data_IF_095811877433
#
_entry.id   IF_095811877433
#
_cell.length_a   1.000
_cell.length_b   1.000
_cell.length_c   1.000
_cell.angle_alpha   90.00
_cell.angle_beta   90.00
_cell.angle_gamma   90.00
#
_symmetry.space_group_name_H-M   'P 1'
#
loop_
_entity.id
_entity.type
_entity.pdbx_description
1 polymer ?
#
# COMPACT_ATOMS: atom_id res chain seq x y z
N UNK A 1 9.63 -41.46 3.52
CA UNK A 1 8.57 -41.71 2.13
C UNK A 1 7.90 -39.95 2.29
N UNK A 2 8.19 -39.55 0.46
CA UNK A 2 7.40 -38.57 0.63
C UNK A 2 5.81 -38.56 0.72
N UNK A 3 5.60 -38.50 2.01
CA UNK A 3 3.68 -38.47 1.81
C UNK A 3 3.20 -37.38 0.55
N UNK A 4 2.58 -38.36 -0.20
CA UNK A 4 1.72 -37.93 -0.94
C UNK A 4 0.48 -36.95 -0.34
N UNK A 5 0.65 -35.50 -0.61
CA UNK A 5 0.17 -34.65 -0.16
C UNK A 5 -1.05 -34.21 -1.35
N UNK A 6 -0.87 -34.71 -2.66
CA UNK A 6 -1.75 -34.24 -3.90
C UNK A 6 -3.77 -34.29 -3.25
N UNK A 7 -3.62 -35.00 -2.34
CA UNK A 7 -5.36 -35.39 -2.11
C UNK A 7 -5.76 -34.38 -0.77
N UNK A 8 -4.71 -34.01 -0.21
CA UNK A 8 -5.00 -32.68 0.97
C UNK A 8 -4.93 -31.41 0.29
N UNK A 9 -4.73 -30.81 -0.58
CA UNK A 9 -4.61 -29.56 -1.02
C UNK A 9 -6.19 -29.13 -1.04
N UNK A 10 -6.29 -27.91 -0.34
CA UNK A 10 -7.37 -26.74 -0.23
C UNK A 10 -7.46 -26.07 -1.36
N UNK A 11 -9.08 -26.39 -2.25
CA UNK A 11 -9.45 -26.07 -3.01
C UNK A 11 -9.07 -24.57 -3.46
N UNK A 12 -8.86 -23.65 -4.91
CA UNK A 12 -8.45 -22.29 -4.51
C UNK A 12 -9.56 -21.64 -4.09
N UNK A 13 -10.79 -21.94 -4.72
CA UNK A 13 -12.14 -21.18 -4.44
C UNK A 13 -12.96 -22.00 -3.71
N UNK A 14 -13.57 -21.97 -2.14
CA UNK A 14 -14.25 -22.38 -1.47
C UNK A 14 -15.40 -21.40 -1.92
N UNK A 15 -16.68 -22.57 -2.17
CA UNK A 15 -18.06 -21.80 -2.38
C UNK A 15 -18.85 -22.38 -1.88
N UNK A 16 -18.98 -23.70 -1.35
CA UNK A 16 -19.65 -24.98 -1.21
C UNK A 16 -18.53 -25.26 0.32
N UNK A 17 -19.67 -26.26 1.05
CA UNK A 17 -18.77 -27.29 1.89
C UNK A 17 -19.41 -28.26 1.97
N UNK A 18 -18.70 -29.53 1.76
CA UNK A 18 -19.73 -31.07 2.00
C UNK A 18 -19.91 -31.29 3.63
N UNK A 19 -20.67 -32.38 3.79
CA UNK A 19 -20.98 -31.91 5.05
C UNK A 19 -19.88 -32.18 6.30
N UNK A 20 -19.12 -32.80 6.54
CA UNK A 20 -18.14 -32.64 7.42
C UNK A 20 -16.46 -32.00 7.15
N UNK A 21 -17.06 -30.98 6.34
CA UNK A 21 -15.93 -30.12 5.89
C UNK A 21 -16.05 -28.45 6.74
N UNK A 22 -14.85 -28.33 7.19
CA UNK A 22 -14.50 -27.21 8.15
C UNK A 22 -13.90 -25.86 7.05
N UNK A 23 -14.96 -25.10 6.84
CA UNK A 23 -14.06 -23.98 6.13
C UNK A 23 -13.15 -22.86 7.42
N UNK A 24 -11.43 -22.84 7.51
CA UNK A 24 -10.62 -22.84 8.28
C UNK A 24 -10.03 -20.99 7.55
N UNK A 25 -10.31 -19.78 8.23
CA UNK A 25 -9.75 -18.67 8.15
C UNK A 25 -9.11 -18.10 9.07
N UNK A 26 -8.29 -16.82 8.64
CA UNK A 26 -7.70 -15.80 9.21
C UNK A 26 -8.62 -15.00 9.44
N UNK A 27 -8.67 -14.17 11.37
CA UNK A 27 -9.35 -13.89 11.82
C UNK A 27 -8.40 -12.37 12.69
N UNK A 28 -9.49 -11.82 13.42
CA UNK A 28 -8.69 -10.57 13.82
C UNK A 28 -9.15 -10.90 15.45
N UNK A 29 -8.64 -10.65 16.78
CA UNK A 29 -8.73 -10.96 17.78
C UNK A 29 -10.81 -10.38 18.58
N UNK A 30 -10.88 -9.46 17.60
CA UNK A 30 -12.20 -8.70 18.19
C UNK A 30 -13.39 -9.52 16.90
N UNK A 31 -12.79 -10.82 16.52
CA UNK A 31 -13.69 -11.33 15.47
C UNK A 31 -14.28 -10.44 14.15
N UNK A 32 -14.07 -9.38 13.51
CA UNK A 32 -14.48 -8.89 13.07
C UNK A 32 -14.52 -9.41 11.23
N UNK A 33 -15.15 -9.68 11.37
CA UNK A 33 -15.16 -10.33 9.57
C UNK A 33 -15.76 -9.99 8.41
N UNK A 34 -15.32 -8.41 8.23
CA UNK A 34 -15.78 -7.45 7.47
C UNK A 34 -14.46 -7.77 6.07
N UNK A 35 -13.46 -8.29 6.12
CA UNK A 35 -12.87 -8.92 4.74
C UNK A 35 -12.51 -10.15 4.47
N UNK A 36 -12.16 -10.45 2.81
CA UNK A 36 -11.36 -11.62 2.23
C UNK A 36 -11.77 -12.97 3.03
N UNK A 37 -11.34 -14.09 3.48
CA UNK A 37 -11.91 -15.25 3.72
C UNK A 37 -12.79 -15.41 5.15
N UNK A 38 -12.40 -14.01 5.91
CA UNK A 38 -13.31 -14.19 6.94
C UNK A 38 -14.36 -13.42 6.49
N UNK A 39 -14.94 -12.62 5.96
CA UNK A 39 -16.20 -12.08 5.00
C UNK A 39 -17.04 -13.65 4.63
N UNK A 40 -15.77 -14.19 3.80
CA UNK A 40 -16.83 -15.47 3.42
C UNK A 40 -17.62 -16.46 4.38
N UNK A 41 -16.32 -16.25 5.20
CA UNK A 41 -17.07 -17.26 6.11
C UNK A 41 -18.08 -17.02 7.40
N UNK A 42 -18.18 -15.55 7.71
CA UNK A 42 -19.41 -15.25 7.94
C UNK A 42 -20.82 -15.19 7.48
N UNK A 43 -20.48 -14.81 5.97
CA UNK A 43 -21.33 -14.84 4.74
C UNK A 43 -21.96 -16.46 4.13
N UNK A 44 -21.12 -16.90 4.00
CA UNK A 44 -21.46 -18.75 3.62
C UNK A 44 -21.47 -19.70 4.59
N UNK A 45 -20.56 -19.25 5.77
CA UNK A 45 -20.15 -20.95 6.04
C UNK A 45 -20.27 -20.95 8.31
N UNK A 46 -21.05 -20.08 8.38
CA UNK A 46 -21.43 -19.72 9.96
C UNK A 46 -20.33 -19.00 10.89
N UNK A 47 -19.65 -18.10 10.11
CA UNK A 47 -18.83 -17.79 11.27
C UNK A 47 -19.90 -16.29 11.70
N UNK A 48 -19.47 -16.23 12.95
CA UNK A 48 -20.38 -15.24 13.69
C UNK A 48 -19.50 -13.76 14.13
N UNK A 49 -20.26 -12.66 14.38
CA UNK A 49 -19.05 -11.49 14.40
C UNK A 49 -18.89 -11.56 15.94
N UNK A 50 -17.87 -10.64 16.00
CA UNK A 50 -17.54 -10.38 17.39
C UNK A 50 -16.63 -11.62 18.17
N UNK A 51 -16.57 -12.99 16.89
CA UNK A 51 -15.59 -13.88 17.66
C UNK A 51 -14.75 -14.53 16.43
N UNK A 52 -13.63 -14.15 17.30
CA UNK A 52 -12.21 -13.87 16.61
C UNK A 52 -11.19 -15.13 16.67
N UNK A 53 -11.89 -16.17 16.98
CA UNK A 53 -10.97 -17.53 17.59
C UNK A 53 -12.07 -19.11 17.73
N UNK A 54 -10.98 -19.51 17.29
CA UNK A 54 -11.97 -20.90 17.78
C UNK A 54 -13.22 -21.51 16.58
N UNK A 55 -13.98 -22.53 16.85
CA UNK A 55 -14.90 -22.89 15.78
C UNK A 55 -16.02 -22.31 16.33
N UNK A 56 -16.81 -22.25 15.28
CA UNK A 56 -17.68 -21.45 14.84
C UNK A 56 -18.42 -21.44 13.76
N UNK A 57 -19.91 -22.28 13.34
CA UNK A 57 -20.94 -22.60 12.42
C UNK A 57 -20.00 -23.62 11.63
N UNK A 58 -19.85 -23.61 10.18
CA UNK A 58 -18.73 -24.50 9.71
C UNK A 58 -17.60 -24.21 9.51
N UNK A 59 -17.28 -23.23 10.36
CA UNK A 59 -16.02 -22.54 9.93
C UNK A 59 -15.17 -22.57 11.33
N UNK A 60 -13.74 -22.34 11.40
CA UNK A 60 -12.56 -22.36 12.74
C UNK A 60 -12.10 -20.90 12.02
N UNK A 61 -11.84 -20.17 13.20
CA UNK A 61 -10.98 -18.47 13.03
C UNK A 61 -9.57 -19.15 13.64
N UNK A 62 -8.61 -18.64 13.37
CA UNK A 62 -7.53 -18.46 13.85
C UNK A 62 -7.04 -16.79 13.87
N UNK A 63 -6.83 -15.99 14.65
CA UNK A 63 -6.01 -14.98 14.99
C UNK A 63 -4.84 -14.76 14.25
N UNK A 64 -4.64 -13.77 13.27
CA UNK A 64 -3.45 -13.50 12.82
C UNK A 64 -2.91 -11.95 12.44
N UNK A 65 -3.44 -11.02 13.35
CA UNK A 65 -3.67 -9.24 13.44
C UNK A 65 -3.12 -9.01 14.25
N UNK A 66 -2.48 -9.79 15.43
CA UNK A 66 -2.17 -9.12 16.58
C UNK A 66 -0.58 -8.92 16.54
N UNK A 67 0.32 -8.98 15.73
CA UNK A 67 1.42 -8.52 15.76
C UNK A 67 2.45 -9.10 14.78
N UNK A 68 3.19 -9.94 14.77
CA UNK A 68 3.94 -10.46 14.22
C UNK A 68 3.83 -12.23 14.04
N UNK A 69 4.85 -12.78 13.26
CA UNK A 69 4.42 -14.59 12.84
C UNK A 69 4.19 -15.30 14.32
N UNK A 70 5.52 -14.75 14.93
CA UNK A 70 5.22 -15.40 16.58
C UNK A 70 3.98 -15.34 17.67
N UNK A 71 2.91 -13.81 17.09
CA UNK A 71 2.12 -14.31 17.84
C UNK A 71 0.66 -15.16 17.40
N UNK A 72 0.90 -15.71 16.30
CA UNK A 72 0.24 -16.55 15.63
C UNK A 72 0.25 -17.63 15.93
N UNK A 73 1.52 -18.22 16.04
CA UNK A 73 1.70 -19.58 16.60
C UNK A 73 0.86 -20.35 17.49
N UNK A 74 0.45 -19.71 18.66
CA UNK A 74 -0.44 -20.66 19.84
C UNK A 74 -2.10 -20.68 19.22
N UNK A 75 -2.11 -19.95 18.01
CA UNK A 75 -3.47 -20.22 17.25
C UNK A 75 -3.35 -21.31 16.46
N UNK A 76 -2.36 -21.76 15.94
CA UNK A 76 -2.19 -22.47 15.02
C UNK A 76 -2.07 -24.15 16.01
N UNK A 77 -1.29 -23.76 16.77
CA UNK A 77 -1.15 -24.61 17.72
C UNK A 77 -2.61 -25.10 18.11
N UNK A 78 -3.38 -24.64 18.54
CA UNK A 78 -4.80 -24.93 19.03
C UNK A 78 -5.33 -25.66 17.95
N UNK A 79 -5.59 -24.86 16.80
CA UNK A 79 -5.88 -25.19 15.89
C UNK A 79 -5.79 -26.97 15.17
N UNK A 80 -4.75 -27.41 15.26
CA UNK A 80 -3.95 -28.51 14.75
C UNK A 80 -4.74 -29.38 16.15
N UNK A 81 -4.04 -29.39 17.42
CA UNK A 81 -4.93 -30.10 18.37
C UNK A 81 -6.61 -30.05 18.39
N UNK A 82 -7.23 -29.09 18.31
CA UNK A 82 -8.54 -29.27 17.59
C UNK A 82 -8.57 -30.23 16.77
N UNK A 83 -8.30 -30.22 15.04
CA UNK A 83 -8.31 -30.87 13.89
C UNK A 83 -7.81 -32.48 14.62
N UNK A 84 -7.00 -32.89 15.52
CA UNK A 84 -6.38 -33.99 16.07
C UNK A 84 -7.37 -34.61 16.75
N UNK A 85 -8.97 -34.24 17.40
CA UNK A 85 -9.58 -34.56 18.32
C UNK A 85 -11.16 -35.00 17.51
N UNK A 86 -11.34 -33.94 16.07
CA UNK A 86 -12.23 -34.01 15.18
C UNK A 86 -11.75 -34.74 13.88
N UNK A 87 -11.43 -36.07 13.99
CA UNK A 87 -10.89 -36.57 13.19
C UNK A 87 -12.25 -37.40 11.73
N UNK A 88 -13.41 -36.91 12.31
CA UNK A 88 -14.89 -36.87 11.15
C UNK A 88 -15.04 -36.29 10.55
N UNK A 89 -13.84 -35.02 10.86
CA UNK A 89 -14.52 -33.46 10.12
C UNK A 89 -12.83 -33.24 9.21
N UNK A 90 -13.33 -32.63 7.64
CA UNK A 90 -11.94 -32.55 7.49
C UNK A 90 -11.78 -30.63 7.38
N UNK A 91 -10.71 -30.31 7.67
CA UNK A 91 -10.44 -28.78 7.61
C UNK A 91 -10.16 -28.22 6.59
N UNK A 92 -10.61 -27.26 5.71
CA UNK A 92 -9.94 -26.60 4.81
C UNK A 92 -9.28 -25.30 4.55
N UNK A 93 -7.63 -25.16 5.40
CA UNK A 93 -7.31 -24.39 5.84
C UNK A 93 -7.22 -23.34 4.34
N UNK A 94 -7.58 -22.00 4.46
CA UNK A 94 -7.47 -20.96 3.61
C UNK A 94 -5.97 -20.20 3.61
N UNK A 95 -5.49 -19.74 2.71
CA UNK A 95 -3.59 -18.48 2.73
C UNK A 95 -4.21 -18.01 3.70
N UNK A 96 -4.35 -18.58 5.30
CA UNK A 96 -4.19 -17.68 6.55
C UNK A 96 -3.04 -16.63 6.84
N UNK A 97 -3.24 -15.67 7.24
CA UNK A 97 -2.55 -14.77 7.51
C UNK A 97 -2.09 -14.03 5.84
N UNK A 98 -1.98 -14.71 4.75
CA UNK A 98 -1.40 -13.94 3.53
C UNK A 98 -2.57 -13.71 2.54
N UNK A 99 -3.63 -12.80 3.04
CA UNK A 99 -4.71 -11.41 2.82
C UNK A 99 -4.59 -10.63 3.56
N UNK A 100 -5.47 -9.85 4.44
CA UNK A 100 -5.73 -9.03 5.33
C UNK A 100 -4.29 -8.38 5.90
N UNK A 101 -3.88 -9.68 6.70
CA UNK A 101 -2.80 -9.66 7.39
C UNK A 101 -0.60 -9.74 6.96
N UNK A 102 -1.27 -9.89 5.58
CA UNK A 102 -0.43 -9.56 4.89
C UNK A 102 1.34 -10.20 4.72
N UNK A 103 0.97 -11.39 5.41
CA UNK A 103 2.41 -12.59 5.49
C UNK A 103 2.14 -13.11 4.59
N UNK A 104 3.59 -13.36 4.01
CA UNK A 104 4.07 -14.76 2.52
C UNK A 104 3.43 -15.96 3.09
N UNK A 105 3.16 -16.99 2.38
CA UNK A 105 3.09 -18.38 2.56
C UNK A 105 4.39 -18.89 3.34
N UNK A 106 5.37 -18.15 3.43
CA UNK A 106 6.70 -18.71 3.53
C UNK A 106 7.09 -18.65 4.98
N UNK A 107 6.22 -17.58 5.52
CA UNK A 107 6.68 -16.90 6.93
C UNK A 107 5.41 -17.86 7.29
N UNK A 108 3.94 -18.09 6.88
CA UNK A 108 2.94 -18.98 7.73
C UNK A 108 3.19 -20.03 7.78
N UNK A 109 3.44 -20.79 6.72
CA UNK A 109 3.75 -22.40 6.26
C UNK A 109 4.34 -22.79 7.66
N UNK A 110 5.13 -22.28 7.39
CA UNK A 110 6.19 -23.39 9.11
C UNK A 110 5.10 -23.05 10.34
N UNK A 111 4.38 -22.58 10.45
CA UNK A 111 3.59 -22.83 11.57
C UNK A 111 2.67 -24.17 11.63
N UNK A 112 2.58 -24.44 10.34
CA UNK A 112 1.46 -25.54 10.13
C UNK A 112 2.50 -27.14 9.96
N UNK A 113 3.57 -26.88 10.33
CA UNK A 113 4.73 -28.14 10.17
C UNK A 113 3.93 -29.22 11.22
N UNK A 114 3.47 -29.14 12.38
CA UNK A 114 2.72 -30.48 12.89
C UNK A 114 1.50 -31.06 12.01
N UNK A 115 1.00 -29.82 11.10
CA UNK A 115 -0.08 -30.79 10.12
C UNK A 115 -0.40 -30.99 9.19
N UNK A 116 1.05 -31.41 8.57
CA UNK A 116 1.71 -32.45 7.96
C UNK A 116 0.95 -33.85 8.06
N UNK A 117 1.54 -34.01 9.40
CA UNK A 117 0.97 -35.57 9.91
C UNK A 117 -0.45 -36.09 10.41
N UNK A 118 -1.52 -34.49 10.33
CA UNK A 118 -3.10 -34.44 10.45
C UNK A 118 -3.72 -34.74 9.34
N UNK A 119 -4.41 -35.75 8.92
CA UNK A 119 -4.57 -36.36 7.83
C UNK A 119 -5.93 -35.88 7.58
N UNK A 120 -6.51 -35.19 8.42
CA UNK A 120 -7.86 -34.28 7.79
C UNK A 120 -7.22 -33.01 8.04
N UNK A 121 -6.43 -32.61 8.11
CA UNK A 121 -6.13 -30.73 7.80
C UNK A 121 -5.86 -30.99 6.30
N UNK A 122 -6.55 -30.23 5.61
CA UNK A 122 -6.05 -29.16 4.23
C UNK A 122 -5.35 -28.33 4.19
N UNK A 123 -4.41 -28.05 3.39
CA UNK A 123 -3.45 -26.97 3.25
C UNK A 123 -3.65 -26.52 1.56
N UNK A 124 -3.20 -24.36 1.76
CA UNK A 124 -2.59 -24.52 0.57
C UNK A 124 -1.56 -25.14 -0.14
N UNK A 125 -1.80 -24.89 -1.10
CA UNK A 125 -0.92 -25.64 -2.17
C UNK A 125 0.26 -25.14 -1.80
N UNK A 126 0.76 -24.10 -1.93
CA UNK A 126 1.92 -23.05 -1.51
C UNK A 126 2.46 -23.43 0.17
N UNK A 127 1.43 -23.71 0.87
CA UNK A 127 1.93 -24.28 2.12
C UNK A 127 2.77 -25.44 2.23
N UNK A 128 2.05 -26.56 1.07
CA UNK A 128 2.24 -27.80 0.85
C UNK A 128 3.97 -27.35 0.68
N UNK A 129 3.59 -26.58 -0.56
CA UNK A 129 5.84 -26.41 -1.18
C UNK A 129 6.52 -25.93 0.04
N UNK A 130 5.99 -24.99 0.76
CA UNK A 130 6.99 -24.61 2.16
C UNK A 130 7.72 -25.72 2.99
N UNK A 131 6.38 -26.81 2.87
CA UNK A 131 6.48 -27.86 4.29
C UNK A 131 6.90 -29.57 3.84
N UNK A 132 7.33 -29.25 2.48
CA UNK A 132 7.41 -30.96 1.93
C UNK A 132 8.88 -30.72 0.99
N UNK A 133 8.89 -29.87 0.81
CA UNK A 133 10.21 -29.12 -0.30
C UNK A 133 11.74 -29.36 0.70
N UNK A 134 12.60 -30.14 0.84
CA UNK A 134 13.67 -30.29 1.37
C UNK A 134 14.87 -28.82 1.18
N UNK A 135 15.16 -28.48 2.17
CA UNK A 135 16.17 -26.79 2.20
C UNK A 135 17.25 -27.89 0.71
N UNK A 136 17.70 -27.15 0.20
CA UNK A 136 18.96 -27.80 -0.86
C UNK A 136 19.29 -26.24 -1.26
N UNK A 137 20.22 -25.74 -0.27
CA UNK A 137 21.32 -24.80 -0.99
C UNK A 137 22.42 -25.53 -2.09
N UNK A 138 22.32 -24.99 -3.07
CA UNK A 138 23.56 -25.46 -3.96
C UNK A 138 23.20 -24.90 -5.52
N UNK A 139 24.16 -23.75 -6.13
CA UNK A 139 24.32 -23.62 -7.37
C UNK A 139 23.85 -24.43 -8.18
N UNK A 140 23.37 -23.49 -9.53
CA UNK A 140 23.14 -23.71 -10.49
C UNK A 140 23.15 -22.55 -11.62
N UNK A 141 24.07 -22.34 -12.30
CA UNK A 141 23.81 -21.97 -13.21
C UNK A 141 22.77 -20.48 -13.28
N UNK A 142 22.87 -19.15 -13.40
CA UNK A 142 21.59 -18.42 -13.55
C UNK A 142 21.09 -18.50 -15.04
N UNK A 143 20.02 -19.14 -15.46
CA UNK A 143 19.07 -18.92 -16.33
C UNK A 143 18.10 -17.68 -15.19
N UNK A 144 18.41 -16.75 -15.52
CA UNK A 144 17.46 -15.59 -15.20
C UNK A 144 15.95 -15.95 -15.34
N UNK A 145 15.24 -16.49 -14.46
CA UNK A 145 13.26 -16.64 -14.26
C UNK A 145 13.35 -15.20 -13.70
N UNK A 146 13.45 -14.42 -14.69
CA UNK A 146 12.45 -12.94 -14.49
C UNK A 146 10.85 -13.07 -13.94
N UNK A 147 10.86 -13.27 -12.61
CA UNK A 147 9.82 -13.42 -11.80
C UNK A 147 8.94 -11.43 -11.97
N UNK A 148 8.04 -10.96 -12.47
CA UNK A 148 7.57 -9.96 -12.15
C UNK A 148 8.07 -9.45 -11.76
N UNK A 149 8.58 -8.29 -11.83
CA UNK A 149 9.08 -7.11 -10.89
C UNK A 149 8.32 -5.93 -11.62
N UNK A 150 8.83 -4.48 -10.00
CA UNK A 150 7.93 -3.34 -10.43
C UNK A 150 9.22 -2.54 -9.85
N UNK A 151 9.77 -0.87 -10.31
CA UNK A 151 10.47 -0.32 -10.19
C UNK A 151 9.70 0.56 -9.52
N UNK A 152 10.24 0.89 -8.36
CA UNK A 152 9.20 2.08 -7.22
C UNK A 152 10.08 3.45 -7.49
N UNK A 153 9.11 4.50 -7.72
CA UNK A 153 9.75 6.17 -7.73
C UNK A 153 8.60 6.80 -7.10
N UNK A 154 9.21 6.88 -5.40
CA UNK A 154 8.22 8.07 -5.24
C UNK A 154 9.07 9.51 -4.12
N UNK A 155 8.21 10.64 -4.67
CA UNK A 155 8.45 11.47 -3.26
C UNK A 155 8.09 11.55 -2.15
N UNK A 156 8.00 11.00 -1.32
CA UNK A 156 7.29 10.58 0.21
C UNK A 156 8.12 11.41 1.23
N UNK A 157 8.08 12.62 1.42
CA UNK A 157 8.40 13.30 2.66
C UNK A 157 7.66 12.94 4.23
N UNK A 158 6.93 12.38 4.30
CA UNK A 158 5.74 12.07 5.20
C UNK A 158 5.72 10.39 5.31
N UNK A 159 6.01 9.96 4.24
CA UNK A 159 6.12 8.69 4.20
C UNK A 159 5.12 8.09 3.64
N UNK A 160 3.40 8.74 3.77
CA UNK A 160 2.46 8.05 2.92
C UNK A 160 2.34 7.84 2.04
N UNK A 161 3.04 8.31 1.10
CA UNK A 161 2.92 7.90 -0.85
C UNK A 161 4.12 6.85 -0.38
N UNK A 162 5.17 6.39 -0.17
CA UNK A 162 5.92 5.27 0.19
C UNK A 162 5.29 3.85 0.43
N UNK A 163 4.35 4.24 1.47
CA UNK A 163 3.51 2.85 1.97
C UNK A 163 2.26 2.71 0.86
N UNK A 164 1.87 3.51 -0.24
CA UNK A 164 0.83 3.16 -1.28
C UNK A 164 1.55 2.59 -2.17
N UNK A 165 2.92 3.28 -2.66
CA UNK A 165 3.87 2.75 -3.40
C UNK A 165 4.21 1.12 -3.49
N UNK A 166 4.64 0.75 -2.48
CA UNK A 166 5.31 -0.20 -1.75
C UNK A 166 3.74 -1.65 -1.74
N UNK A 167 2.97 -0.92 -1.17
CA UNK A 167 1.35 -1.33 -1.33
C UNK A 167 1.09 -1.95 -2.94
N UNK A 168 0.91 -1.27 -3.89
CA UNK A 168 0.70 -1.31 -5.50
C UNK A 168 2.02 -2.67 -5.89
N UNK A 169 3.26 -2.29 -5.47
CA UNK A 169 4.12 -3.15 -5.76
C UNK A 169 3.75 -4.78 -4.95
N UNK A 170 3.31 -4.83 -4.12
CA UNK A 170 3.25 -5.96 -3.63
C UNK A 170 2.23 -6.91 -4.32
N UNK A 171 1.15 -6.03 -4.57
CA UNK A 171 0.10 -6.53 -5.48
C UNK A 171 0.42 -6.75 -6.84
N UNK A 172 1.52 -6.61 -7.14
CA UNK A 172 2.01 -7.05 -8.68
C UNK A 172 3.21 -7.96 -8.37
N UNK A 173 3.42 -8.09 -6.80
CA UNK A 173 4.19 -9.62 -6.76
C UNK A 173 3.71 -10.94 -7.40
N UNK A 174 4.84 -12.04 -7.71
CA UNK A 174 4.43 -13.21 -7.79
C UNK A 174 5.22 -13.97 -9.05
N UNK A 175 4.81 -15.27 -8.51
CA UNK A 175 5.94 -16.33 -9.59
C UNK A 175 5.74 -16.34 -11.31
N UNK A 176 4.71 -15.60 -11.94
CA UNK A 176 4.82 -15.36 -13.18
C UNK A 176 5.92 -15.10 -13.72
N UNK A 177 6.04 -16.04 -15.16
CA UNK A 177 7.27 -15.36 -15.90
C UNK A 177 6.76 -14.20 -16.67
N UNK A 178 7.68 -12.88 -16.52
CA UNK A 178 7.56 -11.40 -17.39
C UNK A 178 8.63 -10.64 -17.73
N UNK A 179 8.64 -10.65 -18.79
CA UNK A 179 10.02 -9.68 -19.11
C UNK A 179 9.41 -8.13 -19.20
N UNK A 180 8.52 -7.50 -18.47
CA UNK A 180 7.53 -6.27 -18.33
C UNK A 180 8.32 -6.06 -16.55
N UNK A 181 8.75 -5.08 -16.74
CA UNK A 181 8.72 -4.40 -15.67
C UNK A 181 8.47 -3.21 -15.59
N UNK A 182 7.15 -3.02 -15.09
CA UNK A 182 6.68 -1.90 -14.73
C UNK A 182 7.12 -1.09 -13.34
N UNK A 183 6.92 0.24 -13.72
CA UNK A 183 7.42 1.74 -12.77
C UNK A 183 6.24 2.32 -12.52
N UNK A 184 6.23 2.44 -10.98
CA UNK A 184 5.29 2.86 -9.96
C UNK A 184 6.13 4.14 -9.57
N UNK A 185 5.15 5.39 -9.75
CA UNK A 185 5.10 6.93 -9.74
C UNK A 185 4.43 7.27 -9.18
N UNK A 186 4.90 7.77 -7.90
CA UNK A 186 4.29 8.37 -6.68
C UNK A 186 4.55 9.51 -6.36
N UNK A 187 4.08 10.90 -6.72
CA UNK A 187 4.38 12.45 -5.92
C UNK A 187 3.03 12.46 -4.79
N UNK A 188 3.27 13.69 -4.11
CA UNK A 188 2.56 14.27 -3.27
C UNK A 188 1.88 15.43 -4.32
N UNK A 189 0.91 16.17 -3.57
CA UNK A 189 0.29 17.22 -4.14
C UNK A 189 0.72 18.34 -3.53
N UNK A 190 1.22 19.61 -3.89
CA UNK A 190 1.83 20.85 -3.63
C UNK A 190 1.21 21.95 -4.30
N UNK A 191 0.48 22.49 -3.36
CA UNK A 191 -0.18 23.76 -4.23
C UNK A 191 -1.25 23.10 -5.61
N UNK A 192 -1.83 22.19 -5.64
CA UNK A 192 -2.60 21.42 -7.03
C UNK A 192 -1.51 20.80 -7.99
N UNK A 193 -0.30 20.88 -7.80
CA UNK A 193 0.07 20.56 -8.81
C UNK A 193 1.95 19.36 -8.58
N UNK A 194 2.22 18.78 -9.12
CA UNK A 194 3.40 17.83 -9.02
C UNK A 194 4.68 19.24 -8.52
N UNK A 195 5.26 18.64 -7.15
CA UNK A 195 6.18 19.25 -6.50
C UNK A 195 7.62 19.11 -7.63
N UNK A 196 8.13 20.45 -7.97
CA UNK A 196 9.51 20.65 -8.53
C UNK A 196 10.49 19.83 -7.72
N UNK A 197 10.17 19.41 -6.22
CA UNK A 197 11.39 18.50 -5.87
C UNK A 197 11.04 16.57 -6.23
N UNK A 198 10.04 16.84 -6.57
CA UNK A 198 9.57 15.51 -6.90
C UNK A 198 10.13 15.46 -8.41
N UNK A 199 10.08 16.61 -9.22
CA UNK A 199 10.17 16.62 -11.01
C UNK A 199 11.66 16.47 -10.88
N UNK A 200 12.99 16.70 -9.97
CA UNK A 200 14.00 17.21 -9.30
C UNK A 200 14.19 15.59 -9.03
N UNK A 201 13.82 15.09 -8.18
CA UNK A 201 14.26 13.77 -8.23
C UNK A 201 14.04 12.34 -9.09
N UNK A 202 13.13 12.99 -10.11
CA UNK A 202 12.84 12.09 -11.25
C UNK A 202 13.59 12.22 -12.03
N UNK A 203 14.45 13.16 -12.46
CA UNK A 203 14.43 14.06 -13.75
C UNK A 203 15.61 13.55 -14.72
N UNK A 204 16.63 12.32 -13.66
CA UNK A 204 17.29 11.42 -14.50
C UNK A 204 16.85 9.93 -14.90
N UNK A 205 15.10 9.76 -14.36
CA UNK A 205 14.56 8.53 -14.31
C UNK A 205 14.16 8.43 -15.96
N UNK A 206 14.69 7.14 -16.59
CA UNK A 206 14.28 6.91 -17.93
C UNK A 206 13.77 5.62 -18.07
N UNK A 207 13.02 5.41 -18.62
CA UNK A 207 12.53 4.12 -19.12
C UNK A 207 13.79 3.36 -19.97
N UNK A 208 13.69 1.79 -19.55
CA UNK A 208 14.75 0.62 -20.29
C UNK A 208 13.74 0.21 -21.44
N UNK A 209 15.07 0.19 -22.68
CA UNK A 209 14.62 -0.37 -23.45
C UNK A 209 14.61 0.64 -24.61
N UNK A 210 14.66 0.37 -25.68
CA UNK A 210 15.21 0.64 -27.36
C UNK A 210 13.65 1.75 -26.96
N UNK A 211 14.20 2.80 -27.41
CA UNK A 211 12.68 3.89 -27.93
C UNK A 211 12.10 3.47 -29.35
N UNK A 212 11.24 3.17 -29.65
CA UNK A 212 10.41 2.76 -30.36
C UNK A 212 10.20 4.17 -31.37
N UNK A 213 11.16 3.84 -32.96
CA UNK A 213 10.95 4.89 -33.98
C UNK A 213 9.81 4.21 -34.87
N UNK A 214 8.60 4.69 -34.94
CA UNK A 214 7.37 4.58 -35.49
C UNK A 214 8.12 4.12 -37.04
N UNK A 215 7.69 2.63 -37.43
CA UNK A 215 7.53 2.93 -39.07
C UNK A 215 7.14 1.18 -39.39
N UNK A 216 5.63 1.18 -39.98
CA UNK A 216 5.55 0.52 -41.02
C UNK A 216 4.38 -0.64 -40.28
N UNK A 217 3.30 -0.81 -41.19
CA UNK A 217 1.98 -1.46 -40.88
C UNK A 217 2.49 -3.47 -40.35
N UNK A 218 1.66 -3.56 -40.11
CA UNK A 218 2.19 -5.14 -39.59
C UNK A 218 2.91 -5.72 -38.69
N UNK A 219 3.71 -5.04 -37.42
CA UNK A 219 4.62 -5.67 -36.35
C UNK A 219 4.08 -5.46 -34.84
N UNK A 220 3.40 -6.40 -34.32
CA UNK A 220 3.61 -6.02 -32.99
C UNK A 220 4.13 -5.15 -32.15
N UNK A 221 2.96 -4.14 -31.39
CA UNK A 221 3.38 -2.72 -31.42
C UNK A 221 4.28 -3.61 -29.78
N UNK A 222 5.66 -3.36 -29.52
CA UNK A 222 6.28 -3.39 -28.39
C UNK A 222 6.42 -2.00 -27.70
N UNK A 223 5.47 -1.86 -26.70
CA UNK A 223 5.13 -0.66 -26.17
C UNK A 223 6.35 0.25 -25.23
N UNK A 224 6.37 0.99 -25.37
CA UNK A 224 7.60 1.44 -23.78
C UNK A 224 7.10 1.28 -22.63
N UNK A 225 8.12 0.95 -21.58
CA UNK A 225 8.16 0.95 -20.24
C UNK A 225 6.60 1.26 -19.81
N UNK A 226 5.93 -0.20 -19.18
CA UNK A 226 4.88 0.73 -18.24
C UNK A 226 4.84 1.20 -17.50
N UNK A 227 3.93 2.13 -17.13
CA UNK A 227 3.97 2.83 -15.27
C UNK A 227 2.47 3.02 -14.75
N UNK A 228 2.44 2.71 -13.29
CA UNK A 228 1.40 3.48 -12.72
C UNK A 228 1.44 4.39 -12.19
N UNK A 229 0.72 5.34 -12.39
CA UNK A 229 0.67 6.80 -12.15
C UNK A 229 0.46 6.96 -10.92
N UNK A 230 1.04 7.75 -9.72
CA UNK A 230 -0.01 8.05 -8.31
C UNK A 230 0.47 9.20 -7.82
N UNK A 231 -1.02 9.96 -7.33
CA UNK A 231 -1.02 11.44 -6.43
C UNK A 231 -1.64 10.91 -5.43
N UNK A 232 -0.52 11.32 -4.30
CA UNK A 232 -1.23 11.37 -2.88
C UNK A 232 -1.28 12.66 -2.27
N UNK A 233 -2.73 12.87 -1.83
CA UNK A 233 -3.45 14.24 -1.42
C UNK A 233 -3.83 14.05 0.17
N UNK A 234 -3.65 15.52 0.67
CA UNK A 234 -4.54 15.33 1.79
C UNK A 234 -5.95 15.94 2.25
N UNK A 235 -6.91 15.22 1.30
CA UNK A 235 -8.23 15.19 1.87
C UNK A 235 -8.52 16.24 0.51
N UNK A 236 -8.26 17.39 0.72
CA UNK A 236 -8.36 18.41 -0.29
C UNK A 236 -8.89 18.38 -1.60
N UNK A 237 -7.82 17.86 -2.98
CA UNK A 237 -8.34 17.73 -3.79
C UNK A 237 -6.99 17.50 -4.12
N UNK A 238 -7.10 16.41 -5.71
CA UNK A 238 -5.23 16.23 -6.44
C UNK A 238 -5.03 17.14 -7.25
N UNK A 239 -6.07 17.79 -7.92
CA UNK A 239 -5.91 18.46 -8.80
C UNK A 239 -5.41 18.31 -9.90
N UNK A 240 -3.96 18.93 -10.47
CA UNK A 240 -3.37 18.80 -11.83
C UNK A 240 -2.41 17.90 -11.81
N UNK A 241 -2.18 17.56 -10.69
CA UNK A 241 -0.83 16.99 -10.17
C UNK A 241 -0.23 15.71 -10.69
N UNK A 242 -1.49 14.74 -10.66
CA UNK A 242 -1.64 13.76 -11.74
C UNK A 242 -1.25 14.04 -13.24
N UNK A 243 -1.95 14.95 -13.50
CA UNK A 243 -1.71 15.42 -15.37
C UNK A 243 -0.03 15.49 -15.69
N UNK A 244 0.53 16.50 -14.42
CA UNK A 244 1.96 16.93 -14.27
C UNK A 244 2.68 16.02 -14.29
N UNK A 245 2.47 14.82 -13.78
CA UNK A 245 3.18 13.48 -13.68
C UNK A 245 3.21 12.53 -14.50
N UNK A 246 2.15 12.78 -15.37
CA UNK A 246 1.47 11.83 -16.79
C UNK A 246 2.88 12.46 -17.53
N UNK A 247 2.35 13.22 -18.06
CA UNK A 247 3.06 14.73 -18.81
C UNK A 247 4.93 14.35 -18.93
N UNK A 248 5.11 14.95 -17.67
CA UNK A 248 6.75 14.35 -17.26
C UNK A 248 6.97 12.89 -17.21
N UNK A 249 6.51 11.74 -17.21
CA UNK A 249 6.67 10.86 -17.21
C UNK A 249 7.17 10.14 -19.07
N UNK A 250 5.60 10.42 -19.38
CA UNK A 250 5.41 10.10 -20.76
C UNK A 250 6.52 10.58 -21.53
N UNK A 251 7.34 11.86 -21.22
CA UNK A 251 8.80 12.57 -21.70
C UNK A 251 10.06 11.45 -21.87
N UNK A 252 9.58 10.82 -20.17
CA UNK A 252 11.00 10.05 -19.76
C UNK A 252 10.68 8.25 -20.72
N UNK A 253 10.18 8.44 -21.72
CA UNK A 253 9.82 7.08 -22.64
C UNK A 253 8.98 6.16 -21.71
N UNK A 254 7.76 6.21 -20.91
CA UNK A 254 6.92 5.58 -20.35
C UNK A 254 5.31 5.45 -20.50
N UNK A 255 4.69 4.35 -20.71
CA UNK A 255 3.57 4.47 -21.10
C UNK A 255 2.84 4.35 -20.14
N UNK A 256 1.73 4.96 -19.79
CA UNK A 256 1.02 5.52 -18.72
C UNK A 256 -0.19 4.32 -18.96
N UNK A 257 -0.42 2.92 -18.11
CA UNK A 257 -0.90 1.77 -18.23
C UNK A 257 -2.03 1.90 -16.97
N UNK A 258 -2.32 2.60 -15.73
CA UNK A 258 -2.97 3.04 -14.21
C UNK A 258 -2.58 4.22 -13.82
N UNK A 259 -3.64 4.99 -13.38
CA UNK A 259 -3.29 6.00 -12.72
C UNK A 259 -4.67 6.09 -11.51
N UNK A 260 -3.63 6.50 -10.33
CA UNK A 260 -4.75 6.54 -9.47
C UNK A 260 -4.10 8.03 -8.32
N UNK A 261 -5.86 7.95 -7.67
CA UNK A 261 -5.12 9.25 -6.33
C UNK A 261 -5.89 8.51 -5.26
N UNK A 262 -4.93 8.30 -4.34
CA UNK A 262 -4.93 8.01 -2.77
C UNK A 262 -4.84 9.21 -1.90
N UNK A 263 -5.84 9.16 -1.00
CA UNK A 263 -5.58 9.90 0.48
C UNK A 263 -4.55 9.33 1.13
N UNK A 264 -3.75 10.90 1.83
CA UNK A 264 -2.86 10.20 2.65
C UNK A 264 -2.97 11.46 3.76
N UNK A 265 -2.68 11.41 5.17
CA UNK A 265 -2.76 12.21 6.24
C UNK A 265 -1.83 13.49 5.79
N UNK A 266 -2.45 14.45 5.84
CA UNK A 266 -2.10 15.95 5.47
C UNK A 266 -0.22 16.39 6.43
N UNK A 267 0.34 16.66 5.66
CA UNK A 267 1.52 17.35 6.48
C UNK A 267 1.49 18.27 7.47
N UNK A 268 -0.26 18.94 7.51
CA UNK A 268 -0.38 19.87 8.54
C UNK A 268 -1.53 19.36 9.55
N UNK A 269 -1.66 17.97 9.25
CA UNK A 269 -2.38 17.37 10.29
C UNK A 269 -1.55 17.17 11.71
N UNK A 270 -2.53 17.51 12.70
CA UNK A 270 -2.23 17.56 14.09
C UNK A 270 -3.53 17.19 15.03
N UNK A 271 -3.18 16.38 16.41
CA UNK A 271 -4.56 16.09 17.12
C UNK A 271 -5.45 17.93 16.51
N UNK A 272 -5.21 18.92 16.97
CA UNK A 272 -6.51 19.73 17.22
C UNK A 272 -6.83 20.25 15.93
N UNK A 273 -6.24 19.80 14.69
CA UNK A 273 -6.21 20.19 13.53
C UNK A 273 -6.57 18.64 12.47
N UNK A 274 -7.38 18.01 12.74
CA UNK A 274 -6.83 16.46 12.15
C UNK A 274 -7.79 16.48 10.69
N UNK A 275 -6.47 16.06 9.57
CA UNK A 275 -6.92 15.85 8.07
C UNK A 275 -6.09 14.99 7.47
N UNK A 276 -7.52 14.06 7.09
CA UNK A 276 -7.05 12.98 6.74
C UNK A 276 -6.40 12.22 8.09
N UNK A 277 -6.87 12.26 9.59
CA UNK A 277 -5.28 11.54 10.25
C UNK A 277 -5.59 9.90 10.15
N UNK A 278 -4.25 9.60 10.44
CA UNK A 278 -4.15 7.81 9.89
C UNK A 278 -4.61 7.18 8.87
N UNK A 279 -4.51 8.17 7.63
CA UNK A 279 -4.02 7.51 6.58
C UNK A 279 -2.93 8.19 5.87
N UNK A 280 -2.21 6.80 5.11
CA UNK A 280 -3.19 5.59 4.50
C UNK A 280 -3.24 4.32 5.72
N UNK A 281 -4.59 3.76 5.87
CA UNK A 281 -4.86 2.76 6.78
C UNK A 281 -4.76 1.08 5.94
N UNK A 282 -5.30 0.31 6.54
CA UNK A 282 -5.31 -1.00 5.90
C UNK A 282 -6.29 -1.22 4.80
N UNK A 283 -7.38 -0.29 4.80
CA UNK A 283 -8.31 -0.08 3.27
C UNK A 283 -7.81 0.64 2.22
N UNK A 284 -6.60 1.42 2.58
CA UNK A 284 -6.46 2.25 1.39
C UNK A 284 -4.94 1.30 1.08
N UNK A 285 -4.00 0.46 1.66
CA UNK A 285 -3.28 -0.08 1.34
C UNK A 285 -3.77 -1.59 0.74
N UNK A 286 -4.78 -2.41 0.95
CA UNK A 286 -5.95 -2.94 0.59
C UNK A 286 -6.32 -2.57 -1.18
N UNK A 287 -6.79 -1.26 -1.28
CA UNK A 287 -7.28 -0.83 -2.66
C UNK A 287 -5.71 -0.42 -3.74
N UNK A 288 -5.15 -0.08 -2.68
CA UNK A 288 -3.10 0.30 -3.48
C UNK A 288 -2.74 -0.97 -4.27
N UNK A 289 -2.98 -2.41 -3.16
CA UNK A 289 -2.65 -3.67 -3.85
C UNK A 289 -3.64 -4.24 -4.98
N UNK A 290 -4.67 -3.87 -4.46
CA UNK A 290 -5.71 -4.51 -5.79
C UNK A 290 -5.40 -3.94 -6.77
N UNK A 291 -5.23 -2.86 -7.15
CA UNK A 291 -4.70 -1.39 -8.09
C UNK A 291 -2.87 -2.22 -8.50
N UNK A 292 -2.57 -3.03 -8.36
CA UNK A 292 -1.50 -3.59 -8.11
C UNK A 292 -1.73 -5.00 -8.64
N UNK A 293 -2.19 -5.62 -8.50
CA UNK A 293 -2.98 -6.90 -8.94
C UNK A 293 -3.53 -6.54 -10.26
N UNK A 294 -4.81 -5.76 -10.17
CA UNK A 294 -5.11 -5.42 -11.72
C UNK A 294 -4.06 -5.13 -12.57
N UNK A 295 -3.25 -4.52 -12.51
CA UNK A 295 -2.25 -4.09 -13.57
C UNK A 295 -1.25 -5.28 -13.92
N UNK A 296 -0.88 -5.86 -12.92
CA UNK A 296 -0.33 -7.11 -13.25
C UNK A 296 -1.22 -8.28 -13.87
N UNK A 297 -2.49 -8.39 -13.90
CA UNK A 297 -3.35 -9.22 -14.84
C UNK A 297 -2.89 -8.55 -16.04
N UNK A 298 -3.66 -7.56 -16.07
CA UNK A 298 -3.14 -6.95 -17.62
C UNK A 298 -2.46 -6.71 -18.19
N UNK A 299 -0.97 -6.68 -18.11
CA UNK A 299 0.05 -6.71 -18.28
C UNK A 299 0.31 -7.88 -18.51
N UNK A 300 0.16 -8.96 -17.96
CA UNK A 300 0.33 -10.60 -18.03
C UNK A 300 -0.19 -11.45 -19.49
N UNK A 301 -1.61 -10.56 -19.61
CA UNK A 301 -2.16 -10.30 -20.63
C UNK A 301 -1.87 -9.93 -22.49
N UNK A 302 -0.68 -9.13 -22.04
CA UNK A 302 0.15 -8.42 -22.88
C UNK A 302 -0.65 -6.98 -23.44
N UNK A 303 -1.22 -6.85 -22.52
CA UNK A 303 -2.34 -5.65 -22.77
C UNK A 303 -1.51 -4.62 -21.95
N UNK A 304 -0.80 -3.56 -22.91
CA UNK A 304 -0.01 -2.44 -22.83
C UNK A 304 -1.39 -0.96 -22.85
N UNK A 305 -2.62 -1.11 -23.46
CA UNK A 305 -3.35 -0.47 -23.74
C UNK A 305 -3.02 1.27 -22.68
N UNK A 306 -2.87 2.19 -23.47
CA UNK A 306 -2.62 3.46 -22.09
C UNK A 306 -3.40 3.94 -21.81
N UNK A 307 -3.86 4.51 -20.01
CA UNK A 307 -4.27 5.54 -19.55
C UNK A 307 -4.39 6.69 -19.75
N UNK A 308 -5.09 7.40 -19.21
CA UNK A 308 -4.89 8.90 -19.62
C UNK A 308 -5.49 9.16 -18.15
N UNK A 309 -4.85 10.05 -17.18
CA UNK A 309 -4.75 10.32 -16.04
C UNK A 309 -5.77 11.41 -15.99
N UNK A 310 -6.24 12.42 -16.75
CA UNK A 310 -7.23 13.60 -16.49
C UNK A 310 -8.95 12.94 -16.50
N UNK A 311 -8.88 11.55 -16.86
CA UNK A 311 -10.29 10.21 -16.44
C UNK A 311 -10.47 10.35 -15.10
N UNK A 312 -9.31 10.67 -14.52
CA UNK A 312 -9.73 10.93 -12.62
C UNK A 312 -9.83 12.21 -12.59
N UNK A 313 -11.16 12.50 -11.83
CA UNK A 313 -11.30 14.04 -11.44
C UNK A 313 -11.69 13.71 -10.29
N UNK A 314 -11.12 15.23 -9.44
CA UNK A 314 -11.63 15.39 -7.62
C UNK A 314 -13.18 15.21 -7.88
N UNK A 315 -13.54 15.10 -6.33
CA UNK A 315 -14.51 15.23 -5.76
C UNK A 315 -15.22 16.72 -6.35
N UNK A 316 -16.37 16.84 -5.94
CA UNK A 316 -16.87 18.18 -6.35
C UNK A 316 -17.04 19.02 -4.92
N UNK A 317 -16.65 20.01 -4.92
CA UNK A 317 -16.68 20.61 -3.89
C UNK A 317 -17.76 22.09 -3.64
N UNK A 318 -18.25 21.80 -2.54
CA UNK A 318 -19.27 22.63 -2.44
C UNK A 318 -18.99 23.96 -2.43
N UNK A 319 -19.87 24.68 -3.08
CA UNK A 319 -19.42 26.10 -3.57
C UNK A 319 -19.40 27.38 -2.27
N UNK A 320 -19.89 26.86 -1.18
CA UNK A 320 -19.44 27.48 0.24
C UNK A 320 -18.38 27.47 0.72
N UNK A 321 -18.20 25.73 0.90
CA UNK A 321 -17.17 25.46 1.29
C UNK A 321 -15.69 25.99 0.22
N UNK A 322 -15.64 25.85 -0.52
CA UNK A 322 -14.89 26.35 -1.83
C UNK A 322 -14.49 28.00 -1.50
N UNK A 323 -15.84 28.88 -1.24
CA UNK A 323 -15.44 30.61 -0.88
C UNK A 323 -14.86 30.55 0.34
N UNK A 324 -15.28 29.70 1.15
CA UNK A 324 -14.84 29.82 2.53
C UNK A 324 -13.18 29.66 2.85
N UNK A 325 -12.84 28.17 2.03
CA UNK A 325 -11.36 28.07 2.05
C UNK A 325 -10.61 29.01 0.97
N UNK A 326 -10.88 29.39 0.16
CA UNK A 326 -10.60 30.46 -0.36
C UNK A 326 -10.39 31.70 0.05
N UNK A 327 -11.29 32.22 0.82
CA UNK A 327 -11.13 33.33 1.42
C UNK A 327 -10.13 33.33 2.53
N UNK A 328 -10.13 32.06 3.22
CA UNK A 328 -9.07 31.52 4.24
C UNK A 328 -7.61 31.52 3.34
N UNK A 329 -7.57 31.32 2.05
CA UNK A 329 -6.37 31.10 1.60
C UNK A 329 -5.71 32.72 1.71
N UNK A 330 -6.22 33.88 0.87
CA UNK A 330 -6.29 34.57 0.89
C UNK A 330 -5.79 35.40 1.80
N UNK A 331 -6.55 35.40 3.12
CA UNK A 331 -6.31 35.88 4.11
C UNK A 331 -4.39 35.51 4.58
N UNK A 332 -4.48 34.08 4.42
CA UNK A 332 -2.80 33.11 5.03
C UNK A 332 -2.00 34.10 3.75
N UNK A 333 -2.29 34.75 2.39
CA UNK A 333 -1.39 34.99 1.68
C UNK A 333 -1.12 36.33 1.90
N UNK A 334 -2.39 36.98 2.71
CA UNK A 334 -1.51 38.64 2.67
C UNK A 334 -1.27 38.52 3.75
N UNK A 335 -1.17 37.60 4.96
CA UNK A 335 -0.55 38.32 6.14
C UNK A 335 1.12 37.55 5.95
N UNK A 336 1.27 36.36 5.16
CA UNK A 336 2.67 35.80 4.49
C UNK A 336 3.34 37.38 4.06
N UNK A 337 2.64 38.06 2.90
CA UNK A 337 2.99 39.04 2.44
C UNK A 337 3.58 40.13 2.97
N UNK A 338 2.56 40.00 3.54
CA UNK A 338 2.78 41.65 5.19
C UNK A 338 4.22 41.71 5.79
N UNK A 339 4.37 39.98 6.63
CA UNK A 339 5.47 39.87 7.51
C UNK A 339 6.51 39.28 6.78
N UNK A 340 6.74 39.34 5.10
CA UNK A 340 7.92 39.30 4.49
C UNK A 340 8.31 37.61 4.77
N UNK A 341 7.59 36.86 5.43
CA UNK A 341 8.23 36.11 5.98
C UNK A 341 7.65 34.46 5.50
N UNK A 342 8.00 33.48 4.54
CA UNK A 342 7.31 31.96 4.43
C UNK A 342 7.16 31.58 5.80
N UNK A 343 5.74 30.95 6.45
CA UNK A 343 5.74 30.07 7.45
C UNK A 343 6.77 28.78 7.12
N UNK A 344 7.42 28.45 8.29
CA UNK A 344 8.24 26.91 8.12
C UNK A 344 8.20 26.96 9.59
N UNK A 345 8.61 25.36 9.48
CA UNK A 345 8.63 24.62 10.89
C UNK A 345 9.85 25.27 12.15
N UNK A 346 9.48 25.23 12.99
CA UNK A 346 9.63 26.36 14.26
C UNK A 346 10.68 25.23 15.07
N UNK A 347 11.80 25.88 15.63
CA UNK A 347 12.86 24.69 16.72
C UNK A 347 13.04 25.06 17.70
N UNK A 348 12.66 24.26 18.77
CA UNK A 348 12.79 24.29 20.04
C UNK A 348 13.67 23.68 20.80
N UNK A 349 14.88 24.62 21.10
CA UNK A 349 16.03 23.97 21.72
C UNK A 349 15.74 22.64 23.18
N UNK A 350 14.89 23.76 23.70
CA UNK A 350 14.81 23.33 25.14
C UNK A 350 14.00 21.55 25.45
N UNK A 351 13.75 21.48 24.32
CA UNK A 351 12.57 20.16 23.39
C UNK A 351 13.92 19.19 22.82
N UNK A 352 14.91 19.62 22.42
CA UNK A 352 15.55 19.09 21.41
C UNK A 352 16.49 17.95 22.17
N UNK A 353 16.71 16.93 21.81
CA UNK A 353 17.42 16.27 22.32
C UNK A 353 18.71 15.82 20.98
N UNK A 354 18.64 16.26 20.51
CA UNK A 354 19.91 16.37 19.17
C UNK A 354 20.21 15.51 18.21
N UNK A 355 18.95 14.47 18.72
CA UNK A 355 19.14 13.18 17.87
C UNK A 355 18.87 12.89 16.19
N UNK A 356 18.74 14.70 15.11
CA UNK A 356 19.35 14.48 14.39
C UNK A 356 18.23 14.13 13.32
N UNK A 357 17.29 13.08 13.23
CA UNK A 357 16.36 12.88 12.69
C UNK A 357 15.74 13.68 12.04
N UNK A 358 15.71 15.01 12.40
CA UNK A 358 14.81 15.95 11.31
C UNK A 358 15.97 16.39 10.08
N UNK A 359 17.22 16.38 10.21
CA UNK A 359 17.95 15.95 9.59
C UNK A 359 18.15 15.21 8.35
N UNK A 360 17.82 13.93 8.83
CA UNK A 360 18.41 12.83 7.97
C UNK A 360 16.95 13.02 6.67
N UNK A 361 15.74 12.83 7.41
CA UNK A 361 14.12 13.43 7.23
C UNK A 361 14.07 14.76 6.05
N UNK A 362 14.90 15.72 6.27
CA UNK A 362 14.82 17.05 5.11
C UNK A 362 14.89 16.42 3.46
N UNK A 363 14.04 16.16 2.78
CA UNK A 363 14.73 16.10 1.33
C UNK A 363 15.15 17.24 0.58
N UNK A 364 15.32 18.66 0.85
CA UNK A 364 15.99 19.51 0.78
C UNK A 364 17.31 19.78 1.18
N UNK A 365 17.22 18.60 2.20
CA UNK A 365 18.76 19.43 2.98
C UNK A 365 18.78 20.75 3.78
N UNK A 366 17.59 21.05 3.74
CA UNK A 366 17.48 22.37 4.60
C UNK A 366 17.75 22.84 6.17
N UNK A 367 18.12 21.89 6.37
CA UNK A 367 18.40 21.72 7.93
C UNK A 367 20.00 21.55 7.71
N UNK A 368 20.63 22.42 8.96
CA UNK A 368 22.11 22.13 8.94
C UNK A 368 22.09 21.46 10.02
N UNK A 369 23.48 21.44 10.57
CA UNK A 369 24.46 20.48 11.48
C UNK A 369 24.08 21.39 12.57
N UNK A 370 24.14 22.68 12.87
CA UNK A 370 23.50 23.31 14.11
C UNK A 370 22.22 23.09 14.29
N UNK A 371 21.18 22.35 13.52
CA UNK A 371 19.92 22.35 13.32
C UNK A 371 19.00 23.85 13.03
N UNK A 372 19.79 24.73 12.45
CA UNK A 372 19.00 25.69 11.85
C UNK A 372 18.29 25.38 10.52
N UNK A 373 17.21 25.86 10.41
CA UNK A 373 16.19 26.30 9.48
C UNK A 373 16.77 26.83 8.17
N UNK A 374 17.38 26.79 7.08
CA UNK A 374 17.12 27.59 5.65
C UNK A 374 15.79 27.68 4.95
N UNK A 375 14.84 28.44 5.10
CA UNK A 375 13.65 28.82 5.03
C UNK A 375 13.71 29.20 3.12
N UNK A 376 14.91 29.46 2.64
CA UNK A 376 14.88 29.58 0.76
C UNK A 376 14.83 28.10 0.57
N UNK A 377 15.03 27.01 1.18
CA UNK A 377 15.50 25.48 1.05
C UNK A 377 14.29 25.13 1.38
N UNK A 378 13.61 25.30 2.22
CA UNK A 378 12.62 24.65 2.87
C UNK A 378 11.08 24.69 2.01
N UNK A 379 10.57 23.66 1.84
CA UNK A 379 9.55 23.32 0.96
C UNK A 379 7.95 22.76 1.65
N UNK A 380 7.97 23.10 3.28
CA UNK A 380 7.14 22.81 4.12
C UNK A 380 6.58 21.65 4.17
N UNK A 381 7.31 20.45 3.84
CA UNK A 381 6.55 19.57 3.89
C UNK A 381 6.56 18.62 5.18
N UNK A 382 6.73 19.06 6.17
CA UNK A 382 6.89 18.82 7.42
C UNK A 382 7.35 17.37 8.00
N UNK A 383 8.57 16.89 6.85
CA UNK A 383 9.37 15.54 7.37
C UNK A 383 9.49 15.55 8.76
N UNK A 384 10.27 17.02 9.03
CA UNK A 384 10.70 17.55 10.47
C UNK A 384 10.22 17.22 11.44
N UNK A 385 8.67 17.64 10.96
CA UNK A 385 7.72 17.96 11.95
C UNK A 385 7.57 16.33 12.71
N UNK A 386 7.21 15.67 11.58
CA UNK A 386 6.68 14.39 11.86
C UNK A 386 7.40 12.91 12.27
N UNK A 387 8.70 12.97 12.01
CA UNK A 387 9.84 12.52 12.91
C UNK A 387 10.14 13.21 13.99
N UNK A 388 10.07 14.08 14.37
CA UNK A 388 10.41 14.50 15.57
C UNK A 388 9.86 13.59 16.78
N UNK A 389 10.55 13.09 17.51
CA UNK A 389 9.98 11.93 18.81
C UNK A 389 9.64 13.49 19.98
N UNK A 390 10.94 14.10 20.64
CA UNK A 390 10.11 15.27 21.51
C UNK A 390 9.57 16.40 21.12
N UNK A 391 8.71 16.61 20.21
CA UNK A 391 8.18 17.82 19.14
C UNK A 391 8.90 18.52 19.48
N UNK A 392 10.31 18.95 19.48
CA UNK A 392 11.23 19.80 19.16
C UNK A 392 11.21 20.36 18.17
N UNK A 393 10.51 20.18 16.84
CA UNK A 393 10.13 21.03 15.27
C UNK A 393 8.66 20.65 15.72
N UNK A 394 8.07 21.94 15.21
CA UNK A 394 6.70 22.16 15.02
C UNK A 394 6.37 22.47 14.26
N UNK A 395 5.13 23.03 13.40
CA UNK A 395 4.96 23.71 12.62
C UNK A 395 3.29 24.46 12.79
N UNK A 396 2.60 25.35 12.57
CA UNK A 396 1.21 25.73 12.82
C UNK A 396 1.03 26.34 11.28
N UNK A 397 0.26 25.54 10.58
CA UNK A 397 -0.06 25.95 9.55
C UNK A 397 -1.13 27.16 9.62
N UNK A 398 -1.09 28.18 8.72
CA UNK A 398 -2.45 28.56 9.17
C UNK A 398 -3.32 28.53 7.64
N UNK A 399 -3.57 27.26 7.33
CA UNK A 399 -4.45 26.45 6.62
C UNK A 399 -5.26 25.61 7.34
N UNK A 400 -4.44 24.93 8.50
CA UNK A 400 -4.76 23.63 9.30
C UNK A 400 -5.69 23.85 9.30
N UNK A 401 -6.66 24.24 10.11
CA UNK A 401 -7.84 24.93 10.57
C UNK A 401 -8.99 24.72 9.40
N UNK A 402 -8.75 25.65 8.39
CA UNK A 402 -9.49 25.99 7.43
C UNK A 402 -9.53 24.71 6.44
N UNK A 403 -8.53 23.82 6.30
CA UNK A 403 -8.67 22.21 5.54
C UNK A 403 -9.39 21.47 6.14
N UNK A 404 -9.30 21.40 7.75
CA UNK A 404 -9.73 20.46 8.72
C UNK A 404 -11.48 20.74 8.60
N UNK A 405 -11.78 21.91 8.56
CA UNK A 405 -13.23 22.61 9.05
C UNK A 405 -14.03 22.22 7.57
N UNK A 406 -13.21 22.40 6.62
CA UNK A 406 -13.85 22.88 4.90
C UNK A 406 -14.08 21.23 4.05
N UNK A 407 -12.74 20.47 4.50
CA UNK A 407 -12.93 19.04 3.69
C UNK A 407 -12.83 18.05 4.76
N UNK A 408 -13.59 17.54 6.21
CA UNK A 408 -14.06 16.73 7.30
C UNK A 408 -14.03 15.33 6.50
N UNK A 409 -14.92 15.02 5.20
CA UNK A 409 -15.18 14.13 5.48
C UNK A 409 -14.24 13.17 4.68
N UNK A 410 -14.09 11.83 5.39
CA UNK A 410 -12.83 11.02 4.31
C UNK A 410 -13.62 10.85 3.04
N UNK A 411 -12.72 11.13 1.95
CA UNK A 411 -13.09 10.86 0.85
C UNK A 411 -12.24 9.12 0.21
N UNK A 412 -12.96 8.95 -0.33
CA UNK A 412 -12.58 7.75 -0.97
C UNK A 412 -11.51 7.31 -2.33
N UNK A 413 -10.34 6.59 -2.08
CA UNK A 413 -9.24 6.52 -3.07
C UNK A 413 -10.11 6.53 -4.48
N UNK A 414 -9.42 6.81 -5.30
CA UNK A 414 -9.74 6.76 -7.35
C UNK A 414 -8.54 5.81 -8.10
N UNK A 415 -8.91 5.23 -8.83
CA UNK A 415 -8.06 4.26 -9.66
C UNK A 415 -8.73 4.19 -10.94
N UNK A 416 -7.94 4.05 -12.20
CA UNK A 416 -8.40 3.61 -13.36
C UNK A 416 -6.93 2.91 -14.07
N UNK A 417 -7.47 1.72 -14.69
CA UNK A 417 -6.12 0.96 -15.43
C UNK A 417 -6.98 0.41 -16.80
#
# INVERSE_FOLDING_TARGET
>A
MKKDYHHRVTPERITMLRDSEVFVFGSNLNGWHGGGAARAALLHFGAEWGKGEGPQGRSYAIPTMQGGVETIAPYVERFIRYARRHPEQTFLVTPIGCGIAGFSPREIAPLFREAVDVENIHLPNDFWEHLVKPKTETTRPQQHNKHMKSELHYFSPTKGGEKIAKAIARGMEGDDKSDITPAVFVTPVYSGHMPGAAKERFKNIKAKGKQPTILVKNIKAKGNQPAILVAVYGNRAFEQALTDLETFIKERGYTPVAAAAFVCEHSYSTPETPIAAGRPDISDLQEAEQLGYAVKTKLLMEDLSPTNATQLKDDPIPEEQAKSFMAAVAAARTKAVNLGKKPVPQYHGRKCTRCEACVAACPMGAIGEDLSLDSSRCIVCCACVKVCPTGARTFHSPLAKALAENFPQRKANRCIF
#
